data_IF_013513550271
#
_entry.id   IF_013513550271
#
_cell.length_a   1.000
_cell.length_b   1.000
_cell.length_c   1.000
_cell.angle_alpha   90.00
_cell.angle_beta   90.00
_cell.angle_gamma   90.00
#
_symmetry.space_group_name_H-M   'P 1'
#
loop_
_entity.id
_entity.type
_entity.pdbx_description
1 polymer ?
#
# COMPACT_ATOMS: atom_id res chain seq x y z
N UNK A 1 -31.29 0.65 -7.39
CA UNK A 1 -29.78 1.34 -6.93
C UNK A 1 -28.85 0.23 -6.87
N UNK A 2 -28.60 0.55 -8.42
CA UNK A 2 -27.62 -0.58 -9.58
C UNK A 2 -26.38 1.09 -9.60
N UNK A 3 -25.43 1.36 -9.26
CA UNK A 3 -24.19 1.98 -9.53
C UNK A 3 -23.56 1.57 -8.71
N UNK A 4 -21.66 1.69 -9.48
CA UNK A 4 -20.66 0.84 -8.95
C UNK A 4 -20.23 -0.29 -8.64
N UNK A 5 -20.15 -0.88 -9.47
CA UNK A 5 -19.21 -2.00 -9.87
C UNK A 5 -17.74 -1.42 -10.71
N UNK A 6 -16.94 -1.15 -9.89
CA UNK A 6 -15.67 -0.16 -10.13
C UNK A 6 -14.64 -1.47 -10.79
N UNK A 7 -14.35 -1.50 -11.92
CA UNK A 7 -13.38 -2.44 -12.23
C UNK A 7 -12.34 -2.57 -11.88
N UNK A 8 -11.86 -3.47 -10.88
CA UNK A 8 -11.16 -3.66 -10.21
C UNK A 8 -10.27 -5.01 -11.32
N UNK A 9 -8.93 -5.23 -11.90
CA UNK A 9 -9.00 -5.92 -12.71
C UNK A 9 -7.40 -6.92 -11.86
N UNK A 10 -8.56 -7.85 -11.21
CA UNK A 10 -7.54 -8.74 -10.02
C UNK A 10 -6.26 -9.68 -10.78
N UNK A 11 -5.03 -9.59 -10.09
CA UNK A 11 -4.14 -10.51 -11.11
C UNK A 11 -3.45 -10.85 -9.31
N UNK A 12 -4.07 -10.99 -8.39
CA UNK A 12 -3.66 -12.35 -7.08
C UNK A 12 -4.65 -12.06 -5.97
N UNK A 13 -5.69 -12.86 -5.49
CA UNK A 13 -5.96 -12.88 -4.63
C UNK A 13 -5.09 -12.95 -3.25
N UNK A 14 -5.35 -11.38 -2.75
CA UNK A 14 -4.97 -11.70 -1.20
C UNK A 14 -6.15 -11.61 -0.19
N UNK A 15 -5.94 -12.44 0.70
CA UNK A 15 -7.10 -12.48 1.79
C UNK A 15 -7.01 -11.19 2.66
N UNK A 16 -6.46 -10.40 2.76
CA UNK A 16 -6.18 -9.40 3.65
C UNK A 16 -7.53 -8.66 3.20
N UNK A 17 -8.61 -8.46 4.12
CA UNK A 17 -10.01 -8.09 3.98
C UNK A 17 -9.36 -6.18 4.08
N UNK A 18 -8.58 -5.86 4.27
CA UNK A 18 -7.69 -4.22 4.08
C UNK A 18 -7.34 -3.77 2.72
N UNK A 19 -7.52 -4.51 1.64
CA UNK A 19 -6.58 -4.53 0.62
C UNK A 19 -7.65 -3.46 -0.50
N UNK A 20 -8.83 -4.12 -0.34
CA UNK A 20 -9.62 -3.11 -1.13
C UNK A 20 -9.95 -2.17 -0.41
N UNK A 21 -10.65 -1.72 0.45
CA UNK A 21 -10.42 -0.49 1.02
C UNK A 21 -9.40 0.44 1.07
N UNK A 22 -8.04 -0.09 1.09
CA UNK A 22 -6.96 0.68 1.18
C UNK A 22 -6.56 0.76 -0.61
N UNK A 23 -6.96 0.43 -1.50
CA UNK A 23 -7.04 0.68 -3.17
C UNK A 23 -8.11 1.87 -3.32
N UNK A 24 -8.97 1.47 -2.98
CA UNK A 24 -10.32 2.39 -3.04
C UNK A 24 -9.95 4.01 -2.47
N UNK A 25 -9.05 3.86 -1.47
CA UNK A 25 -9.31 5.31 -0.51
C UNK A 25 -7.94 5.64 -1.35
N UNK A 26 -6.52 4.88 -1.90
CA UNK A 26 -5.42 5.64 -2.22
C UNK A 26 -5.54 6.19 -3.67
N UNK A 27 -6.65 5.04 -4.30
CA UNK A 27 -7.07 5.61 -5.81
C UNK A 27 -8.57 5.93 -5.93
N UNK A 28 -9.27 6.34 -5.69
CA UNK A 28 -10.77 6.15 -5.73
C UNK A 28 -11.18 6.48 -7.31
N UNK A 29 -12.00 5.26 -7.58
CA UNK A 29 -12.44 5.46 -9.10
C UNK A 29 -11.56 4.87 -10.24
N UNK A 30 -10.02 4.79 -9.53
CA UNK A 30 -9.13 4.34 -10.72
C UNK A 30 -9.33 2.58 -11.00
N UNK A 31 -8.49 2.34 -12.14
CA UNK A 31 -8.45 0.63 -12.44
C UNK A 31 -7.36 0.62 -12.09
N UNK A 32 -6.80 -0.38 -11.04
CA UNK A 32 -6.05 -0.82 -10.06
C UNK A 32 -5.11 -1.88 -10.82
N UNK A 33 -4.19 -2.66 -11.05
CA UNK A 33 -3.56 -3.78 -10.95
C UNK A 33 -2.47 -4.51 -10.18
N UNK A 34 -2.97 -5.41 -8.98
CA UNK A 34 -2.07 -5.93 -8.09
C UNK A 34 -1.46 -7.12 -8.22
N UNK A 35 -0.42 -6.91 -7.54
CA UNK A 35 0.63 -8.70 -7.66
C UNK A 35 0.98 -8.56 -6.14
N UNK A 36 0.75 -9.28 -5.43
CA UNK A 36 1.68 -9.13 -4.05
C UNK A 36 2.87 -9.73 -4.17
N UNK A 37 3.54 -9.40 -3.50
CA UNK A 37 5.03 -9.31 -3.51
C UNK A 37 5.69 -10.36 -1.68
N UNK A 38 5.50 -11.57 -2.42
CA UNK A 38 5.91 -13.11 -1.65
C UNK A 38 7.39 -12.48 -0.64
N UNK A 39 7.54 -11.13 0.11
CA UNK A 39 8.96 -10.73 0.77
C UNK A 39 8.39 -10.13 1.91
N UNK A 40 8.65 -10.69 3.40
CA UNK A 40 8.25 -10.22 4.54
C UNK A 40 7.79 -11.33 5.10
N UNK A 41 8.27 -11.21 6.92
CA UNK A 41 7.80 -12.00 7.76
C UNK A 41 6.12 -11.27 8.24
N UNK A 42 6.78 -10.47 8.54
CA UNK A 42 5.66 -9.18 9.09
C UNK A 42 4.77 -8.35 8.75
N UNK A 43 4.74 -7.85 7.21
CA UNK A 43 4.35 -7.30 6.47
C UNK A 43 3.31 -7.78 5.03
N UNK A 44 2.38 -7.00 4.83
CA UNK A 44 1.98 -7.89 3.68
C UNK A 44 1.88 -6.37 2.62
N UNK A 45 3.33 -6.94 1.56
CA UNK A 45 3.45 -5.97 0.63
C UNK A 45 2.94 -6.08 -1.20
N UNK A 46 2.65 -4.94 -1.73
CA UNK A 46 1.92 -5.55 -3.09
C UNK A 46 2.41 -4.42 -3.85
N UNK A 47 2.68 -4.93 -5.53
CA UNK A 47 3.12 -4.18 -6.37
C UNK A 47 1.19 -3.86 -6.96
N UNK A 48 1.52 -2.90 -7.34
CA UNK A 48 0.07 -1.55 -8.00
C UNK A 48 0.33 -1.08 -8.35
N UNK A 49 -0.26 -1.16 -9.97
CA UNK A 49 -0.13 -0.20 -11.20
C UNK A 49 -1.48 -0.14 -11.54
N UNK A 50 -1.19 1.33 -11.22
CA UNK A 50 -2.40 2.32 -11.49
C UNK A 50 -1.85 3.99 -12.63
N UNK A 51 -2.76 3.84 -13.99
CA UNK A 51 -2.46 4.70 -14.69
C UNK A 51 -1.11 5.07 -15.65
N UNK A 52 -0.79 3.42 -15.45
CA UNK A 52 1.04 3.20 -15.88
C UNK A 52 2.17 3.60 -14.87
N UNK A 53 1.58 4.33 -13.70
CA UNK A 53 2.74 3.89 -12.87
C UNK A 53 2.77 3.04 -11.96
N UNK A 54 3.35 2.66 -11.09
CA UNK A 54 4.29 1.64 -10.29
C UNK A 54 4.36 2.06 -8.87
N UNK A 55 3.57 1.54 -8.08
CA UNK A 55 4.02 1.51 -6.83
C UNK A 55 3.61 0.45 -5.86
N UNK A 56 4.22 0.61 -4.49
CA UNK A 56 4.18 -0.49 -3.52
C UNK A 56 3.03 -0.23 -2.06
N UNK A 57 2.50 -1.08 -2.26
CA UNK A 57 1.11 -0.61 -1.04
C UNK A 57 1.71 -1.75 -0.09
N UNK A 58 1.99 -1.62 1.12
CA UNK A 58 1.89 -2.42 2.46
C UNK A 58 1.15 -1.84 3.25
N UNK A 59 0.46 -3.05 3.68
CA UNK A 59 -0.17 -3.43 5.21
C UNK A 59 0.86 -4.13 5.59
N UNK A 60 0.36 -3.36 7.14
CA UNK A 60 0.84 -3.71 7.91
C UNK A 60 0.48 -5.11 8.95
N UNK A 61 1.33 -6.01 8.95
CA UNK A 61 1.45 -7.41 9.68
C UNK A 61 -0.09 -6.98 11.04
N UNK A 62 -0.73 -7.94 11.35
CA UNK A 62 -2.01 -8.64 12.33
C UNK A 62 -1.17 -8.31 13.38
N UNK A 63 0.14 -8.70 13.49
CA UNK A 63 0.48 -8.71 15.24
C UNK A 63 1.53 -7.73 15.31
N UNK A 64 2.18 -6.95 14.30
CA UNK A 64 2.29 -5.86 14.20
C UNK A 64 2.37 -4.86 15.67
N UNK A 65 0.94 -4.55 16.04
CA UNK A 65 0.06 -3.67 17.26
C UNK A 65 0.66 -3.75 18.49
N UNK A 66 1.25 -5.16 18.27
CA UNK A 66 2.43 -6.13 19.84
C UNK A 66 3.86 -5.22 20.04
N UNK A 67 4.46 -4.75 18.71
CA UNK A 67 5.41 -4.61 18.69
C UNK A 67 5.77 -3.17 19.22
N UNK A 68 4.67 -2.22 19.41
CA UNK A 68 4.76 -0.64 19.73
C UNK A 68 4.97 -0.40 18.84
N UNK A 69 5.35 -0.31 17.62
CA UNK A 69 6.08 0.40 16.40
C UNK A 69 4.88 1.69 15.91
N UNK A 70 4.95 2.86 16.09
CA UNK A 70 4.33 4.04 15.98
C UNK A 70 4.40 4.53 14.61
N UNK A 71 3.34 4.36 13.76
CA UNK A 71 3.16 4.36 12.52
C UNK A 71 3.31 5.86 11.44
N UNK A 72 3.29 6.86 12.66
CA UNK A 72 2.83 8.10 12.02
C UNK A 72 4.67 8.14 12.26
N UNK A 73 5.46 7.72 13.14
CA UNK A 73 7.35 8.07 12.96
C UNK A 73 7.53 6.88 12.21
N UNK A 74 7.15 5.79 11.54
CA UNK A 74 7.39 5.28 10.28
C UNK A 74 7.48 5.53 8.92
N UNK A 75 5.96 6.66 9.26
CA UNK A 75 5.78 7.47 7.95
C UNK A 75 6.87 8.81 7.78
N UNK A 76 7.17 9.31 9.14
CA UNK A 76 8.07 10.56 9.27
C UNK A 76 9.35 9.85 8.67
N UNK A 77 10.17 8.97 9.02
CA UNK A 77 10.74 8.15 8.72
C UNK A 77 11.31 7.96 6.91
N UNK A 78 10.09 7.90 6.95
CA UNK A 78 10.29 7.27 5.62
C UNK A 78 10.19 8.78 4.57
N UNK A 79 9.57 9.48 4.94
CA UNK A 79 9.52 10.93 4.24
C UNK A 79 10.93 11.63 4.67
N UNK A 80 11.72 11.69 5.17
CA UNK A 80 12.95 12.09 5.57
C UNK A 80 14.23 10.97 4.92
N UNK A 81 13.62 9.65 4.61
CA UNK A 81 14.62 8.87 3.91
C UNK A 81 14.24 9.34 2.20
N UNK A 82 13.37 9.72 2.18
CA UNK A 82 12.92 10.15 0.91
C UNK A 82 13.75 11.49 0.43
N UNK A 83 13.56 12.42 1.13
CA UNK A 83 14.10 13.96 0.96
C UNK A 83 15.57 13.65 0.91
N UNK A 84 16.56 12.92 1.72
CA UNK A 84 17.96 12.40 1.91
C UNK A 84 18.07 11.69 0.45
N UNK A 85 17.18 11.21 -0.19
CA UNK A 85 17.49 10.48 -1.56
C UNK A 85 17.70 9.37 -1.31
N UNK A 86 17.37 8.39 -0.25
CA UNK A 86 17.60 6.93 0.67
C UNK A 86 16.61 5.98 0.24
N UNK A 87 15.39 6.56 0.20
CA UNK A 87 14.31 5.71 0.19
C UNK A 87 13.31 6.02 -0.91
N UNK A 88 12.24 5.40 -1.13
CA UNK A 88 11.40 5.87 -2.19
C UNK A 88 10.32 6.98 -1.34
N UNK A 89 9.75 7.73 -2.47
CA UNK A 89 8.54 8.66 -2.01
C UNK A 89 7.46 8.07 -1.36
N UNK A 90 7.15 8.75 -0.27
CA UNK A 90 5.67 8.15 0.50
C UNK A 90 4.54 9.23 -0.17
N UNK A 91 4.04 8.22 -0.84
CA UNK A 91 2.89 8.75 -1.38
C UNK A 91 1.57 9.09 -0.94
N UNK A 92 1.43 7.75 -0.16
CA UNK A 92 -0.03 8.10 0.71
C UNK A 92 0.21 7.61 1.99
N UNK A 93 -1.09 7.53 2.87
CA UNK A 93 -0.77 6.94 4.53
C UNK A 93 -2.11 7.15 5.04
N UNK A 94 -2.58 5.92 5.29
CA UNK A 94 -4.01 5.82 5.66
C UNK A 94 -3.85 4.92 7.04
N UNK A 95 -3.86 5.15 8.69
CA UNK A 95 -3.82 4.90 9.32
C UNK A 95 -4.58 3.94 9.93
N UNK A 96 -5.99 4.09 9.34
CA UNK A 96 -6.83 3.39 10.45
C UNK A 96 -6.71 2.03 9.35
N UNK A 97 -6.29 2.05 8.29
CA UNK A 97 -6.20 0.73 7.60
C UNK A 97 -4.58 -0.11 7.68
N UNK A 98 -3.70 0.39 7.98
CA UNK A 98 -2.52 0.25 8.40
C UNK A 98 -1.56 0.51 7.39
N UNK A 99 -1.97 1.51 6.53
CA UNK A 99 -1.84 1.55 4.88
C UNK A 99 -0.92 2.66 4.49
N UNK A 100 0.33 2.33 4.05
CA UNK A 100 1.55 2.83 3.59
C UNK A 100 1.52 2.77 1.97
N UNK A 101 2.07 3.82 1.44
CA UNK A 101 2.00 3.63 0.14
C UNK A 101 3.41 4.58 -0.57
N UNK A 102 3.97 3.34 -1.30
CA UNK A 102 5.22 4.53 -1.47
C UNK A 102 5.62 4.23 -3.38
N UNK A 103 6.47 5.07 -4.02
CA UNK A 103 6.81 4.89 -5.41
C UNK A 103 7.58 3.61 -5.60
N UNK A 104 7.01 2.63 -6.64
CA UNK A 104 8.04 1.55 -6.76
C UNK A 104 9.58 2.14 -7.11
N UNK A 105 10.74 1.82 -6.44
CA UNK A 105 11.87 1.76 -7.09
C UNK A 105 12.62 0.73 -8.07
N UNK A 106 12.50 0.75 -9.33
CA UNK A 106 12.67 -0.18 -10.39
C UNK A 106 14.18 -0.45 -9.74
N UNK A 107 15.15 -1.68 -9.22
CA UNK A 107 16.29 -1.92 -9.32
C UNK A 107 16.76 -2.83 -10.61
#
# INVERSE_FOLDING_TARGET
MQRYLLMLRFAAMSDDPRLEPALATVWPGRATAVVPIEAGITNRNYRVEVDGETFVLRLAGTDTELLGIDRAAEVEAGRVAAEAGVGPEVVAFEPDLGCIVTRFVGG
#
